data_IF_731546760794
#
_entry.id   IF_731546760794
#
_cell.length_a   1.000
_cell.length_b   1.000
_cell.length_c   1.000
_cell.angle_alpha   90.00
_cell.angle_beta   90.00
_cell.angle_gamma   90.00
#
_symmetry.space_group_name_H-M   'P 1'
#
loop_
_entity.id
_entity.type
_entity.pdbx_description
1 polymer ?
#
# COMPACT_ATOMS: atom_id res chain seq x y z
N UNK A 1 21.01 15.66 34.81
CA UNK A 1 21.26 15.98 33.69
C UNK A 1 20.63 13.89 33.12
N UNK A 2 19.42 14.10 32.59
CA UNK A 2 18.74 13.25 32.04
C UNK A 2 19.47 12.79 31.04
N UNK A 3 19.57 11.91 30.81
CA UNK A 3 20.19 10.80 29.61
C UNK A 3 19.60 11.32 28.43
N UNK A 4 19.64 11.91 26.93
CA UNK A 4 19.09 11.85 25.69
C UNK A 4 19.14 10.42 25.26
N UNK A 5 17.89 9.64 25.18
CA UNK A 5 18.17 8.40 24.83
C UNK A 5 18.21 8.90 22.85
N UNK A 6 19.64 8.68 22.54
CA UNK A 6 19.58 8.45 21.07
C UNK A 6 18.57 7.42 20.67
N UNK A 7 17.29 7.98 19.85
CA UNK A 7 16.31 7.49 19.27
C UNK A 7 17.55 6.75 17.78
N UNK A 8 17.68 5.88 17.55
CA UNK A 8 17.89 5.57 16.20
C UNK A 8 17.11 5.58 15.54
N UNK A 9 16.79 6.40 13.88
CA UNK A 9 15.98 6.59 12.98
C UNK A 9 15.39 5.17 12.71
N UNK A 10 14.03 4.19 12.79
CA UNK A 10 14.22 3.07 12.39
C UNK A 10 14.20 3.02 10.79
N UNK A 11 15.03 2.32 10.24
CA UNK A 11 14.81 2.42 8.84
C UNK A 11 13.59 1.88 8.51
N UNK A 12 13.12 2.95 7.14
CA UNK A 12 11.79 2.60 6.32
C UNK A 12 12.35 2.28 5.24
N UNK A 13 11.30 1.59 4.44
CA UNK A 13 11.59 1.24 3.17
C UNK A 13 10.04 1.23 2.12
N UNK A 14 10.16 1.35 1.39
CA UNK A 14 8.86 1.02 0.20
C UNK A 14 7.81 0.07 0.45
N UNK A 15 6.89 0.35 0.68
CA UNK A 15 5.47 -0.83 0.85
C UNK A 15 4.93 -0.74 -0.30
N UNK A 16 4.60 -1.53 -1.15
CA UNK A 16 3.63 -1.89 -2.28
C UNK A 16 2.16 -2.37 -2.22
N UNK A 17 1.19 -1.67 -2.69
CA UNK A 17 -0.18 -2.04 -2.24
C UNK A 17 -1.09 -1.04 -3.15
N UNK A 18 -2.28 -2.12 -3.01
CA UNK A 18 -3.18 -1.26 -4.04
C UNK A 18 -4.52 -0.56 -2.65
N UNK A 19 -5.20 0.88 -3.12
CA UNK A 19 -6.10 1.01 -2.73
C UNK A 19 -7.58 0.73 -3.30
N UNK A 20 -8.30 -0.12 -3.56
CA UNK A 20 -9.81 -0.29 -4.12
C UNK A 20 -10.46 0.48 -4.27
N UNK A 21 -11.10 1.27 -5.27
CA UNK A 21 -12.08 1.98 -4.78
C UNK A 21 -13.50 1.18 -5.05
N UNK A 22 -14.49 1.94 -3.91
CA UNK A 22 -16.12 1.05 -3.90
C UNK A 22 -16.47 1.28 -5.76
N UNK A 23 -15.84 2.67 -6.00
CA UNK A 23 -16.84 3.18 -7.12
C UNK A 23 -15.71 4.11 -8.10
N UNK A 24 -15.67 4.20 -9.31
CA UNK A 24 -14.48 5.23 -9.95
C UNK A 24 -14.76 6.84 -9.66
N UNK A 25 -14.23 7.48 -9.60
CA UNK A 25 -14.10 8.94 -9.39
C UNK A 25 -15.30 9.71 -10.18
N UNK A 26 -15.52 10.56 -9.55
CA UNK A 26 -16.58 11.54 -9.96
C UNK A 26 -15.62 12.28 -11.08
N UNK A 27 -15.65 13.24 -11.93
CA UNK A 27 -15.17 14.37 -13.05
C UNK A 27 -14.43 15.27 -11.49
N UNK A 28 -15.79 15.65 -11.02
CA UNK A 28 -15.06 16.64 -9.88
C UNK A 28 -14.04 15.94 -8.95
N UNK A 29 -14.05 14.36 -8.73
CA UNK A 29 -13.02 14.40 -7.52
C UNK A 29 -11.78 14.08 -8.17
N UNK A 30 -11.47 13.79 -9.46
CA UNK A 30 -10.45 13.75 -10.37
C UNK A 30 -10.21 14.99 -10.73
N UNK A 31 -10.51 16.08 -11.02
CA UNK A 31 -10.19 17.42 -11.00
C UNK A 31 -9.89 17.57 -9.37
N UNK A 32 -10.04 17.48 -8.34
CA UNK A 32 -9.48 17.99 -7.29
C UNK A 32 -8.45 17.01 -7.15
N UNK A 33 -8.41 15.44 -7.56
CA UNK A 33 -7.39 14.80 -7.02
C UNK A 33 -5.92 15.62 -8.09
N UNK A 34 -6.30 15.97 -9.40
CA UNK A 34 -5.53 16.85 -10.01
C UNK A 34 -4.74 17.83 -9.37
N UNK A 35 -5.40 18.25 -8.76
CA UNK A 35 -4.74 19.34 -7.57
C UNK A 35 -4.55 19.22 -6.43
N UNK A 36 -3.82 18.26 -5.64
CA UNK A 36 -3.58 17.58 -4.88
C UNK A 36 -1.91 17.52 -4.91
N UNK A 37 -1.11 18.01 -4.08
CA UNK A 37 0.11 18.17 -4.46
C UNK A 37 1.20 17.07 -3.79
N UNK A 38 0.11 16.37 -2.72
CA UNK A 38 0.31 15.34 -2.17
C UNK A 38 0.40 13.82 -2.35
N UNK A 39 -0.89 14.22 -3.18
CA UNK A 39 -0.70 12.55 -4.07
C UNK A 39 0.47 12.79 -5.71
N UNK A 40 0.51 13.74 -5.62
CA UNK A 40 1.71 13.86 -6.57
C UNK A 40 3.19 13.72 -6.25
N UNK A 41 3.50 14.03 -4.57
CA UNK A 41 4.37 14.05 -4.20
C UNK A 41 5.18 12.89 -3.99
N UNK A 42 4.33 11.66 -5.01
CA UNK A 42 5.41 10.46 -5.30
C UNK A 42 4.80 9.56 -4.42
N UNK A 43 4.48 8.01 -5.20
CA UNK A 43 4.05 6.76 -4.41
C UNK A 43 2.68 6.76 -4.34
N UNK A 44 1.90 7.58 -4.78
CA UNK A 44 -0.06 6.96 -5.26
C UNK A 44 -0.24 7.49 -6.50
N UNK A 45 -0.32 6.53 -7.39
CA UNK A 45 -0.93 6.60 -8.72
C UNK A 45 -2.26 6.09 -8.87
N UNK A 46 -3.09 6.83 -9.59
CA UNK A 46 -4.42 6.18 -10.12
C UNK A 46 -4.44 5.49 -11.02
N UNK A 47 -5.28 4.20 -10.56
CA UNK A 47 -5.51 3.70 -12.19
C UNK A 47 -6.73 2.98 -12.43
N UNK A 48 -7.58 2.96 -13.65
CA UNK A 48 -8.44 3.31 -13.85
C UNK A 48 -9.13 2.37 -14.95
N UNK A 49 -9.95 1.32 -15.12
CA UNK A 49 -10.35 0.48 -16.17
C UNK A 49 -12.36 0.90 -16.05
N UNK A 50 -12.75 0.30 -17.15
CA UNK A 50 -14.40 -0.02 -16.90
C UNK A 50 -14.62 -0.40 -15.28
N UNK A 51 -15.48 -0.05 -14.67
CA UNK A 51 -15.62 -0.86 -13.25
C UNK A 51 -15.16 -1.01 -12.33
N UNK A 52 -13.76 -0.85 -12.58
CA UNK A 52 -12.85 -0.72 -11.48
C UNK A 52 -11.88 0.36 -11.23
N UNK A 53 -11.75 1.06 -10.13
CA UNK A 53 -10.98 2.61 -9.77
C UNK A 53 -9.69 1.87 -8.69
N UNK A 54 -8.32 2.36 -8.37
CA UNK A 54 -8.06 1.71 -7.95
C UNK A 54 -6.73 2.72 -7.60
N UNK A 55 -5.86 2.95 -6.43
CA UNK A 55 -4.49 3.57 -6.18
C UNK A 55 -3.37 2.86 -5.91
N UNK A 56 -2.93 2.67 -6.67
CA UNK A 56 -1.08 2.02 -6.33
C UNK A 56 -0.51 2.86 -5.81
N UNK A 57 0.04 1.98 -4.76
CA UNK A 57 0.60 2.78 -3.97
C UNK A 57 1.87 2.09 -3.36
N UNK A 58 3.00 3.29 -3.35
CA UNK A 58 4.42 2.55 -2.74
C UNK A 58 4.92 3.88 -1.76
N UNK A 59 4.61 3.80 -0.84
CA UNK A 59 5.02 4.58 0.53
C UNK A 59 5.72 4.13 1.88
N UNK A 60 7.24 4.81 1.71
CA UNK A 60 7.78 5.01 2.68
C UNK A 60 7.67 4.72 3.88
N UNK A 61 7.68 3.56 4.89
CA UNK A 61 7.07 3.40 6.39
C UNK A 61 8.17 2.31 6.78
N UNK A 62 7.85 2.17 7.97
CA UNK A 62 8.52 1.37 9.28
C UNK A 62 7.78 -0.13 8.60
N UNK A 63 6.44 -0.03 8.71
CA UNK A 63 5.65 -1.04 8.90
C UNK A 63 4.63 -0.61 7.81
N UNK A 64 3.96 -2.23 6.69
CA UNK A 64 3.06 -1.82 5.84
C UNK A 64 1.62 -1.34 6.25
N UNK A 65 1.61 -1.52 7.36
CA UNK A 65 0.26 -0.95 8.72
C UNK A 65 0.42 0.52 8.44
N UNK A 66 1.82 1.27 9.06
CA UNK A 66 1.92 2.52 8.50
C UNK A 66 1.82 2.95 7.18
N UNK A 67 2.08 2.47 6.31
CA UNK A 67 2.48 2.70 5.01
C UNK A 67 0.84 2.70 4.32
N UNK A 68 -0.02 1.59 5.11
CA UNK A 68 -1.44 2.23 4.84
C UNK A 68 -2.05 3.05 5.71
N UNK A 69 -1.62 3.22 6.27
CA UNK A 69 -2.71 4.62 7.12
C UNK A 69 -2.72 5.84 6.47
N UNK A 70 -0.85 6.07 6.35
CA UNK A 70 -0.39 7.62 5.85
C UNK A 70 -1.03 7.71 4.24
N UNK A 71 -1.31 6.31 3.36
CA UNK A 71 -2.04 6.73 2.29
C UNK A 71 -3.80 6.58 2.53
N UNK A 72 -4.10 6.42 3.47
CA UNK A 72 -5.61 6.50 4.11
C UNK A 72 -5.86 7.74 4.79
N UNK A 73 -4.60 8.15 5.19
CA UNK A 73 -4.73 9.69 6.12
C UNK A 73 -4.73 11.00 4.67
N UNK A 74 -4.45 10.60 3.44
CA UNK A 74 -4.70 11.50 2.20
C UNK A 74 -6.00 11.71 2.07
N UNK A 75 -6.72 10.49 2.18
CA UNK A 75 -8.12 10.86 1.83
C UNK A 75 -9.24 11.74 2.31
N UNK A 76 -8.67 11.84 3.39
CA UNK A 76 -9.29 12.92 4.64
C UNK A 76 -9.55 14.52 3.16
N UNK A 77 -8.59 14.71 2.29
CA UNK A 77 -8.19 15.89 1.19
C UNK A 77 -9.15 15.63 0.02
N UNK A 78 -9.82 14.45 -0.06
CA UNK A 78 -10.41 14.18 -1.34
C UNK A 78 -11.88 12.94 -0.77
N UNK A 79 -12.71 14.02 -0.64
CA UNK A 79 -14.60 13.90 0.07
C UNK A 79 -14.88 12.96 -0.67
N UNK A 80 -15.84 12.12 -0.22
CA UNK A 80 -16.74 11.19 -1.25
C UNK A 80 -16.38 9.92 -1.47
N UNK A 81 -14.91 9.44 -1.31
CA UNK A 81 -14.65 8.70 -2.03
C UNK A 81 -14.48 7.74 -1.09
N UNK A 82 -14.52 6.48 -1.23
CA UNK A 82 -14.73 5.46 -0.61
C UNK A 82 -13.69 4.37 -0.68
N UNK A 83 -12.73 3.74 0.07
CA UNK A 83 -11.91 2.81 -0.17
C UNK A 83 -12.83 1.29 -0.05
N UNK A 84 -12.96 0.42 -0.31
CA UNK A 84 -13.61 -1.15 -0.68
C UNK A 84 -12.96 -1.58 -0.01
N UNK A 85 -11.28 -2.24 -0.46
CA UNK A 85 -10.07 -2.80 -0.02
C UNK A 85 -9.02 -2.50 -0.34
N UNK A 86 -7.65 -3.18 0.80
CA UNK A 86 -6.24 -2.88 0.68
C UNK A 86 -6.05 -4.73 0.06
N UNK A 87 -5.55 -4.22 -1.23
CA UNK A 87 -4.92 -5.37 -1.72
C UNK A 87 -3.26 -5.19 -2.11
N UNK A 88 -3.08 -6.63 -1.81
CA UNK A 88 -1.40 -7.19 -2.04
C UNK A 88 -1.55 -8.13 -3.71
N UNK A 89 -1.45 -7.49 -4.70
CA UNK A 89 -1.60 -8.39 -5.84
C UNK A 89 0.06 -9.59 -5.93
N UNK A 90 0.28 -10.10 -7.26
CA UNK A 90 1.25 -10.55 -7.17
C UNK A 90 2.76 -9.98 -7.05
N UNK A 91 2.88 -8.83 -7.38
CA UNK A 91 3.80 -7.64 -8.06
C UNK A 91 4.51 -7.33 -6.46
N UNK A 92 3.13 -6.97 -5.59
CA UNK A 92 3.28 -6.25 -4.19
C UNK A 92 3.94 -7.69 -3.40
N UNK A 93 3.08 -8.50 -3.67
CA UNK A 93 4.00 -9.59 -2.62
C UNK A 93 5.48 -9.57 -2.77
N UNK A 94 5.88 -9.72 -4.30
CA UNK A 94 7.48 -9.56 -4.66
C UNK A 94 7.77 -8.77 -3.57
N UNK A 95 7.13 -7.42 -4.08
CA UNK A 95 8.09 -6.14 -3.80
C UNK A 95 8.25 -6.09 -2.40
N UNK A 96 7.06 -6.21 -1.62
CA UNK A 96 7.04 -6.68 -0.13
C UNK A 96 7.76 -8.10 0.65
N UNK A 97 8.48 -8.33 -0.72
CA UNK A 97 9.04 -9.83 0.62
C UNK A 97 7.94 -10.71 1.14
N UNK A 98 6.78 -10.64 0.39
CA UNK A 98 5.69 -11.81 1.08
C UNK A 98 5.39 -13.07 -0.01
N UNK A 99 6.20 -12.21 -1.02
CA UNK A 99 5.98 -13.90 -1.79
C UNK A 99 6.11 -14.95 -1.09
N UNK A 100 5.28 -16.21 -1.35
CA UNK A 100 5.53 -17.50 -1.12
C UNK A 100 5.30 -18.33 -2.03
N UNK A 101 6.36 -19.23 -2.22
CA UNK A 101 6.02 -20.50 -3.07
C UNK A 101 4.31 -20.76 -3.09
N UNK A 102 3.77 -21.25 -4.14
CA UNK A 102 2.40 -21.83 -3.61
C UNK A 102 2.13 -23.11 -3.78
N UNK A 103 3.41 -23.87 -3.71
CA UNK A 103 3.56 -25.57 -3.50
C UNK A 103 5.37 -25.60 -3.19
N UNK A 104 5.32 -25.94 -1.72
CA UNK A 104 6.64 -26.40 -1.00
C UNK A 104 6.27 -27.89 -1.18
N UNK A 105 7.02 -28.82 -1.85
CA UNK A 105 7.23 -30.06 -1.47
C UNK A 105 7.11 -30.41 0.01
N UNK A 106 6.52 -31.48 0.60
CA UNK A 106 6.66 -32.02 1.46
C UNK A 106 8.09 -32.78 1.48
N UNK A 107 8.85 -32.62 2.67
CA UNK A 107 10.08 -33.33 2.57
C UNK A 107 9.97 -35.17 2.36
N UNK A 108 10.45 -35.55 1.80
CA UNK A 108 10.01 -37.69 1.99
C UNK A 108 10.52 -37.82 3.31
N UNK A 109 9.33 -38.09 3.84
CA UNK A 109 9.15 -38.97 5.02
C UNK A 109 10.14 -39.89 5.04
N UNK A 110 11.29 -39.63 5.76
CA UNK A 110 12.01 -39.96 6.19
C UNK A 110 11.63 -41.95 6.81
N UNK A 111 11.84 -42.95 6.30
CA UNK A 111 11.31 -44.43 6.51
C UNK A 111 11.88 -44.66 7.91
N UNK A 112 10.99 -44.13 9.37
CA UNK A 112 11.27 -44.35 10.36
C UNK A 112 11.03 -46.05 10.35
N UNK A 113 12.64 -46.80 10.17
CA UNK A 113 12.64 -48.37 10.65
C UNK A 113 12.58 -48.52 11.59
#
# INVERSE_FOLDING_TARGET
MPSSKTTEPVPERPWHFNLVLDAPLTPQQSDLLDGLDRFHEGGIGLAERPGYSRFMCVIRAETLTAAIADALDRFDDLPGVVVRSVELNAIALDENGMATAAVVPVPPLADVC
#
